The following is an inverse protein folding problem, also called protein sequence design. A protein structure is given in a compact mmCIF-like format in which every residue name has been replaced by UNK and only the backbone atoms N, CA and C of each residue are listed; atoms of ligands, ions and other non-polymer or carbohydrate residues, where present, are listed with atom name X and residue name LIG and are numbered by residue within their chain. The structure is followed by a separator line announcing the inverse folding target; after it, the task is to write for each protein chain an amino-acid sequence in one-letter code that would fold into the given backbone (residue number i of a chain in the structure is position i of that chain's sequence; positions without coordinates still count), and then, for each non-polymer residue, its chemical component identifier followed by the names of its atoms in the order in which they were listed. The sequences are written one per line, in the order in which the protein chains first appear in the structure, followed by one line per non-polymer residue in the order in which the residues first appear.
data_IF_369048792193
#
_entry.id   IF_369048792193
#
_cell.length_a   1.000
_cell.length_b   1.000
_cell.length_c   1.000
_cell.angle_alpha   90.00
_cell.angle_beta   90.00
_cell.angle_gamma   90.00
#
_symmetry.space_group_name_H-M   'P 1'
#
loop_
_entity.id
_entity.type
_entity.pdbx_description
1 polymer ?
#
# COMPACT_ATOMS: atom_id res chain seq x y z
N UNK A 1 34.93 9.42 -6.18
CA UNK A 1 34.19 10.34 -5.33
C UNK A 1 34.01 11.88 -5.73
N UNK A 2 34.89 12.56 -5.90
CA UNK A 2 34.76 13.78 -6.04
C UNK A 2 34.30 14.17 -8.02
N UNK A 3 35.04 13.24 -9.07
CA UNK A 3 34.00 13.04 -10.66
C UNK A 3 32.90 13.12 -10.34
N UNK A 4 32.42 11.83 -9.21
CA UNK A 4 30.83 11.24 -9.11
C UNK A 4 29.71 12.40 -9.01
N UNK A 5 30.47 13.16 -7.91
CA UNK A 5 29.86 14.45 -7.41
C UNK A 5 29.79 15.32 -8.46
N UNK A 6 30.86 15.96 -8.85
CA UNK A 6 30.46 17.01 -10.80
C UNK A 6 29.54 16.24 -11.31
N UNK A 7 29.48 14.78 -12.13
CA UNK A 7 28.97 14.36 -12.75
C UNK A 7 27.40 14.50 -12.35
N UNK A 8 26.47 14.12 -11.07
CA UNK A 8 25.32 14.50 -10.49
C UNK A 8 25.36 16.00 -10.73
N UNK A 9 25.75 16.75 -10.06
CA UNK A 9 25.49 17.87 -10.24
C UNK A 9 25.73 18.51 -11.65
N UNK A 10 26.16 18.07 -12.66
CA UNK A 10 26.15 18.57 -14.04
C UNK A 10 24.94 18.31 -14.55
N UNK A 11 24.35 16.92 -14.31
CA UNK A 11 23.16 16.46 -14.66
C UNK A 11 22.10 17.05 -13.95
N UNK A 12 22.02 17.64 -12.81
CA UNK A 12 20.72 18.35 -12.03
C UNK A 12 20.74 19.99 -13.05
N UNK A 13 21.86 20.31 -12.99
CA UNK A 13 21.92 21.75 -13.86
C UNK A 13 21.51 21.52 -15.19
N UNK A 14 21.51 20.11 -15.95
CA UNK A 14 21.04 19.84 -17.06
C UNK A 14 19.17 20.54 -18.13
N UNK A 15 19.05 21.05 -18.93
CA UNK A 15 17.75 20.92 -19.34
C UNK A 15 16.69 19.76 -19.29
N UNK A 16 17.65 18.84 -19.27
CA UNK A 16 16.71 17.36 -19.07
C UNK A 16 16.60 17.19 -17.76
N UNK A 17 17.10 17.37 -16.86
CA UNK A 17 16.84 17.30 -15.31
C UNK A 17 14.97 17.44 -15.01
N UNK A 18 14.99 16.55 -14.79
CA UNK A 18 13.42 16.23 -13.89
C UNK A 18 13.37 16.07 -12.17
N UNK A 19 13.43 16.82 -11.44
CA UNK A 19 13.19 16.22 -10.19
C UNK A 19 12.16 15.33 -9.81
N UNK A 20 12.43 13.59 -9.44
CA UNK A 20 11.32 12.66 -9.42
C UNK A 20 10.89 13.11 -7.69
N UNK A 21 9.41 12.61 -8.22
CA UNK A 21 8.84 12.32 -6.85
C UNK A 21 8.98 11.12 -6.03
N UNK A 22 9.31 9.93 -6.91
CA UNK A 22 9.70 8.58 -6.50
C UNK A 22 10.23 8.15 -7.60
N UNK A 23 11.37 7.09 -7.37
CA UNK A 23 11.63 6.44 -8.49
C UNK A 23 12.29 4.87 -7.88
N UNK A 24 12.20 3.61 -8.80
CA UNK A 24 13.05 3.06 -8.52
C UNK A 24 12.99 1.59 -9.68
N UNK A 25 13.90 0.29 -9.25
CA UNK A 25 13.99 -0.57 -10.29
C UNK A 25 13.03 -1.81 -9.94
N UNK A 26 11.97 -2.00 -10.68
CA UNK A 26 10.85 -3.32 -10.59
C UNK A 26 11.45 -4.63 -11.13
N UNK A 27 11.20 -5.50 -10.61
CA UNK A 27 11.10 -6.93 -11.17
C UNK A 27 9.81 -7.34 -11.40
N UNK A 28 9.48 -7.74 -12.63
CA UNK A 28 7.89 -7.56 -13.14
C UNK A 28 7.69 -9.15 -13.22
N UNK A 29 6.82 -9.91 -12.30
CA UNK A 29 6.11 -11.04 -12.99
C UNK A 29 5.56 -11.06 -14.25
N UNK A 30 5.18 -12.03 -15.36
CA UNK A 30 4.57 -11.93 -16.43
C UNK A 30 3.72 -12.62 -16.36
N UNK A 31 2.97 -12.72 -17.32
CA UNK A 31 1.50 -14.12 -17.51
C UNK A 31 2.10 -14.74 -18.51
N UNK A 32 2.10 -16.12 -18.48
CA UNK A 32 1.85 -17.27 -18.99
C UNK A 32 1.94 -17.54 -19.91
N UNK A 33 0.89 -16.31 -20.34
CA UNK A 33 0.21 -16.95 -21.75
C UNK A 33 0.32 -15.41 -22.15
N UNK A 34 0.05 -14.22 -21.47
CA UNK A 34 0.13 -13.13 -22.94
C UNK A 34 1.20 -12.43 -22.17
N UNK A 35 2.10 -12.62 -21.68
CA UNK A 35 3.54 -12.06 -21.05
C UNK A 35 3.24 -10.76 -20.34
N UNK A 36 2.01 -10.10 -20.09
CA UNK A 36 1.43 -8.94 -19.52
C UNK A 36 2.04 -8.74 -18.12
N UNK A 37 2.49 -7.81 -17.85
CA UNK A 37 2.74 -7.48 -16.40
C UNK A 37 1.55 -8.11 -14.86
N UNK A 38 1.80 -8.81 -14.55
CA UNK A 38 0.59 -9.72 -13.23
C UNK A 38 1.02 -8.59 -12.14
N UNK A 39 2.79 -8.53 -11.75
CA UNK A 39 2.82 -8.01 -10.39
C UNK A 39 4.44 -7.01 -10.55
N UNK A 40 4.54 -6.55 -9.79
CA UNK A 40 5.88 -5.27 -9.77
C UNK A 40 6.52 -5.22 -8.48
N UNK A 41 7.88 -6.06 -8.37
CA UNK A 41 8.02 -5.81 -6.71
C UNK A 41 9.17 -4.99 -7.21
N UNK A 42 9.45 -3.92 -6.06
CA UNK A 42 10.63 -3.29 -5.96
C UNK A 42 11.36 -3.45 -4.69
N UNK A 43 12.51 -4.13 -4.71
CA UNK A 43 13.71 -4.57 -3.36
C UNK A 43 14.35 -2.77 -3.21
N UNK A 44 13.56 -1.61 -3.45
CA UNK A 44 14.31 -0.48 -3.33
C UNK A 44 13.35 0.64 -3.71
N UNK A 45 12.88 1.34 -2.57
CA UNK A 45 11.76 2.36 -3.43
C UNK A 45 12.57 3.63 -2.87
N UNK A 46 12.88 4.86 -3.95
CA UNK A 46 13.74 6.25 -3.56
C UNK A 46 12.01 6.68 -3.64
N UNK A 47 12.21 7.59 -2.36
CA UNK A 47 11.12 8.96 -2.40
C UNK A 47 11.47 10.24 -1.85
N UNK A 48 11.16 10.93 -2.63
CA UNK A 48 11.21 13.15 -2.31
C UNK A 48 13.03 12.70 -3.17
N UNK A 49 13.58 13.42 -1.62
CA UNK A 49 15.27 13.54 -2.19
C UNK A 49 16.19 12.73 -1.80
N UNK A 50 15.64 11.03 -1.60
CA UNK A 50 16.54 10.04 -1.76
C UNK A 50 17.01 9.63 -2.60
N UNK A 51 18.45 9.66 -2.25
CA UNK A 51 19.31 9.11 -3.59
C UNK A 51 19.62 9.52 -5.01
N UNK A 52 19.51 10.85 -4.76
CA UNK A 52 19.14 11.79 -6.41
C UNK A 52 20.41 11.70 -7.29
N UNK A 53 21.58 11.26 -6.52
CA UNK A 53 22.90 10.52 -7.36
C UNK A 53 22.55 9.07 -8.15
N UNK A 54 22.08 8.39 -7.27
CA UNK A 54 21.29 7.13 -7.86
C UNK A 54 20.32 7.42 -9.02
N UNK A 55 19.83 8.75 -9.20
CA UNK A 55 18.68 8.66 -9.67
C UNK A 55 19.65 9.60 -11.01
N UNK A 56 20.34 10.62 -11.20
CA UNK A 56 21.04 10.67 -12.16
C UNK A 56 21.48 9.60 -13.16
N UNK A 57 22.61 8.70 -11.99
CA UNK A 57 23.26 7.85 -12.90
C UNK A 57 22.23 6.88 -13.76
N UNK A 58 21.08 6.72 -13.17
CA UNK A 58 20.02 5.46 -13.96
C UNK A 58 19.53 6.19 -14.94
N UNK A 59 19.21 7.86 -15.16
CA UNK A 59 19.01 8.43 -16.07
C UNK A 59 19.80 8.48 -17.11
N UNK A 60 21.00 8.62 -16.43
CA UNK A 60 21.83 8.78 -17.99
C UNK A 60 22.22 7.41 -18.36
N UNK A 61 21.79 6.14 -18.00
CA UNK A 61 22.29 5.02 -18.03
C UNK A 61 21.13 4.29 -19.02
N UNK A 62 20.23 5.05 -19.20
CA UNK A 62 18.96 4.76 -20.03
C UNK A 62 18.24 5.78 -20.87
N UNK A 63 19.26 6.90 -20.67
CA UNK A 63 19.13 8.37 -21.94
C UNK A 63 19.00 7.71 -23.30
N UNK A 64 19.67 6.39 -24.19
CA UNK A 64 19.42 5.87 -25.44
C UNK A 64 18.42 5.38 -25.44
N UNK A 65 17.63 4.43 -24.20
CA UNK A 65 16.78 3.67 -24.58
C UNK A 65 15.10 4.42 -24.16
N UNK A 66 13.96 3.93 -25.64
CA UNK A 66 12.54 4.42 -25.06
C UNK A 66 11.78 3.69 -24.62
N UNK A 67 11.33 4.69 -23.82
CA UNK A 67 10.31 4.68 -22.64
C UNK A 67 9.60 3.72 -23.19
N UNK A 68 9.28 2.36 -22.21
CA UNK A 68 7.89 1.52 -22.75
C UNK A 68 6.83 1.95 -22.79
N UNK A 69 6.72 3.39 -21.69
CA UNK A 69 5.48 4.23 -22.00
C UNK A 69 6.13 5.54 -21.60
N UNK A 70 5.55 6.82 -22.64
CA UNK A 70 5.31 7.78 -22.04
C UNK A 70 3.76 8.72 -22.62
N UNK A 71 3.44 8.96 -21.76
CA UNK A 71 2.10 10.23 -21.46
C UNK A 71 2.14 11.18 -22.64
N UNK A 72 1.56 11.26 -23.42
CA UNK A 72 0.98 11.70 -24.48
C UNK A 72 0.83 13.08 -23.90
N UNK A 73 1.24 13.64 -23.05
CA UNK A 73 0.60 15.52 -22.47
C UNK A 73 1.87 16.05 -22.65
N UNK A 74 1.69 17.17 -22.37
CA UNK A 74 3.02 18.29 -22.10
C UNK A 74 4.02 18.43 -21.24
N UNK A 75 3.30 17.47 -19.91
CA UNK A 75 3.73 17.01 -18.95
C UNK A 75 3.80 15.84 -18.46
N UNK A 76 4.29 14.91 -18.60
CA UNK A 76 4.41 13.46 -18.11
C UNK A 76 4.67 13.12 -16.60
N UNK A 77 3.69 12.56 -15.73
CA UNK A 77 3.53 12.69 -14.54
C UNK A 77 4.14 10.90 -14.22
N UNK A 78 4.39 9.87 -15.01
CA UNK A 78 4.88 8.40 -14.61
C UNK A 78 5.75 8.37 -15.86
N UNK A 79 6.77 7.95 -15.80
CA UNK A 79 7.32 7.26 -16.80
C UNK A 79 7.98 5.77 -16.44
N UNK A 80 8.44 4.62 -17.75
CA UNK A 80 8.32 3.54 -17.31
C UNK A 80 9.73 2.74 -18.65
N UNK A 81 10.88 2.27 -18.26
CA UNK A 81 11.65 2.18 -19.10
C UNK A 81 12.16 0.70 -18.81
N UNK A 82 12.24 -0.37 -19.76
CA UNK A 82 13.01 -1.46 -19.84
C UNK A 82 13.78 -1.47 -19.55
N UNK A 83 14.95 -1.66 -18.74
CA UNK A 83 16.54 -2.70 -18.40
C UNK A 83 16.76 -3.41 -19.33
N UNK A 84 18.15 -2.97 -19.94
CA UNK A 84 18.87 -3.52 -20.93
C UNK A 84 20.21 -3.56 -20.54
N UNK A 85 20.83 -4.84 -21.22
CA UNK A 85 22.47 -4.91 -21.26
C UNK A 85 23.16 -3.41 -20.85
N UNK A 86 22.73 -2.85 -21.47
CA UNK A 86 23.65 -0.89 -22.17
C UNK A 86 23.38 -0.47 -20.70
N UNK A 87 21.78 -0.50 -19.82
CA UNK A 87 22.05 0.51 -18.85
C UNK A 87 22.86 -0.07 -18.16
N UNK A 88 22.79 -1.57 -17.60
CA UNK A 88 23.25 -2.20 -16.47
C UNK A 88 24.89 -1.67 -16.63
N UNK A 89 25.62 -2.09 -18.00
CA UNK A 89 27.12 -1.48 -17.73
C UNK A 89 27.44 -0.40 -18.05
N UNK A 90 26.84 0.72 -18.38
CA UNK A 90 26.27 2.05 -17.80
C UNK A 90 26.53 2.41 -16.36
N UNK A 91 25.69 1.87 -15.74
CA UNK A 91 25.44 2.49 -13.86
C UNK A 91 26.56 1.69 -13.60
N UNK A 92 27.18 0.74 -13.76
CA UNK A 92 28.20 -0.12 -13.38
C UNK A 92 29.46 1.06 -13.52
N UNK A 93 29.53 0.90 -14.53
CA UNK A 93 30.78 2.04 -15.21
C UNK A 93 30.87 3.58 -13.97
N UNK A 94 29.44 4.08 -13.78
CA UNK A 94 28.71 5.05 -13.48
C UNK A 94 29.23 5.21 -11.68
N UNK A 95 28.98 3.78 -11.46
CA UNK A 95 29.54 3.29 -9.92
C UNK A 95 30.48 3.10 -9.33
N UNK A 96 31.80 2.43 -10.62
CA UNK A 96 33.10 2.10 -9.94
C UNK A 96 33.48 2.57 -9.13
N UNK A 97 33.39 3.88 -8.82
CA UNK A 97 34.02 4.53 -7.28
C UNK A 97 33.82 3.95 -5.76
N UNK A 98 32.36 3.15 -5.91
CA UNK A 98 31.53 2.80 -4.75
C UNK A 98 31.40 1.30 -4.48
N UNK A 99 31.41 0.80 -5.84
CA UNK A 99 31.82 -0.88 -5.66
C UNK A 99 32.28 -1.76 -4.74
N UNK A 100 33.43 -1.02 -4.36
CA UNK A 100 34.18 -1.73 -3.15
C UNK A 100 33.81 -1.52 -1.78
N UNK A 101 33.19 -0.34 -1.62
CA UNK A 101 32.40 -0.14 -0.27
C UNK A 101 31.47 -0.93 -0.24
N UNK A 102 30.29 -1.46 -1.02
CA UNK A 102 29.27 -2.62 -1.16
C UNK A 102 29.71 -3.83 -0.88
N UNK A 103 31.12 -4.43 -1.65
CA UNK A 103 31.50 -5.95 -1.23
C UNK A 103 31.41 -5.93 0.25
N UNK A 104 31.99 -4.56 1.08
CA UNK A 104 32.44 -5.04 2.17
C UNK A 104 31.33 -4.66 3.27
N UNK A 105 30.08 -4.00 2.91
CA UNK A 105 28.97 -3.73 3.61
C UNK A 105 27.76 -4.22 2.79
N UNK A 106 27.17 -4.97 2.48
CA UNK A 106 25.58 -5.13 1.69
C UNK A 106 24.46 -4.40 2.53
N UNK A 107 24.74 -4.05 3.23
CA UNK A 107 23.67 -2.80 3.64
C UNK A 107 23.84 -1.51 3.19
N UNK A 108 24.90 -1.30 3.09
CA UNK A 108 25.31 0.49 1.93
C UNK A 108 24.78 0.45 0.63
N UNK A 109 24.45 1.58 0.06
CA UNK A 109 24.04 1.89 -1.19
C UNK A 109 23.24 0.63 -2.04
N UNK A 110 22.09 0.76 -1.20
CA UNK A 110 21.35 -0.05 -1.61
C UNK A 110 20.75 -0.11 -3.13
N UNK A 111 20.56 0.84 -4.19
CA UNK A 111 20.60 1.28 -5.51
C UNK A 111 21.74 0.64 -6.48
N UNK A 112 22.94 0.42 -5.59
CA UNK A 112 23.92 -0.15 -6.43
C UNK A 112 23.95 -1.39 -6.23
N UNK A 113 23.53 -2.00 -5.42
CA UNK A 113 23.17 -3.39 -5.46
C UNK A 113 22.35 -3.76 -5.70
N UNK A 114 20.58 -3.34 -6.30
CA UNK A 114 19.79 -3.63 -6.64
C UNK A 114 21.00 -3.81 -8.52
N UNK A 115 21.41 -3.03 -9.10
CA UNK A 115 22.41 -3.08 -10.13
C UNK A 115 23.44 -4.27 -10.64
N UNK A 116 23.70 -4.28 -9.03
CA UNK A 116 24.36 -5.65 -9.34
C UNK A 116 24.14 -7.47 -9.23
N UNK A 117 22.48 -6.73 -8.64
CA UNK A 117 22.01 -8.41 -8.84
C UNK A 117 20.99 -8.11 -10.56
N UNK A 118 21.02 -6.84 -11.03
CA UNK A 118 20.48 -6.97 -12.46
C UNK A 118 21.82 -7.71 -13.14
N UNK A 119 23.38 -7.14 -12.77
CA UNK A 119 24.12 -7.79 -13.87
C UNK A 119 24.37 -9.19 -13.92
N UNK A 120 23.87 -10.11 -12.18
CA UNK A 120 23.64 -11.41 -12.06
C UNK A 120 21.86 -11.87 -13.24
N UNK A 121 21.25 -11.51 -13.58
CA UNK A 121 20.28 -11.52 -14.18
C UNK A 121 20.59 -11.66 -15.72
N UNK A 122 21.17 -10.53 -15.93
CA UNK A 122 21.67 -10.52 -17.15
C UNK A 122 22.59 -11.84 -17.55
N UNK A 123 23.84 -12.15 -16.58
CA UNK A 123 24.75 -13.52 -16.78
C UNK A 123 23.50 -14.65 -16.88
N UNK A 124 22.45 -14.52 -16.31
CA UNK A 124 21.54 -16.10 -16.32
C UNK A 124 20.47 -16.03 -17.43
N UNK A 125 20.85 -14.69 -18.63
CA UNK A 125 19.59 -14.62 -19.21
C UNK A 125 18.27 -14.63 -18.92
N UNK A 126 18.55 -13.49 -17.57
CA UNK A 126 16.89 -13.45 -17.11
C UNK A 126 16.01 -11.93 -17.30
N UNK A 127 17.23 -11.46 -18.42
CA UNK A 127 16.33 -9.80 -18.52
C UNK A 127 15.35 -9.72 -19.10
N UNK A 128 15.00 -11.14 -19.95
CA UNK A 128 14.05 -11.22 -20.92
C UNK A 128 12.91 -12.37 -20.76
N UNK A 129 12.08 -12.33 -21.41
CA UNK A 129 11.27 -13.17 -21.69
C UNK A 129 10.19 -13.06 -22.91
N UNK A 130 10.72 -14.32 -23.77
CA UNK A 130 10.08 -14.29 -25.15
C UNK A 130 8.74 -14.73 -25.35
N UNK A 131 8.84 -14.15 -26.50
CA UNK A 131 6.98 -13.89 -26.82
C UNK A 131 6.87 -15.30 -27.02
N UNK A 132 5.06 -15.76 -26.64
CA UNK A 132 4.92 -16.74 -26.74
C UNK A 132 3.71 -16.56 -27.55
N UNK A 133 2.95 -17.26 -28.72
CA UNK A 133 2.75 -16.95 -29.98
C UNK A 133 1.71 -16.22 -29.85
N UNK A 134 0.67 -15.69 -30.92
CA UNK A 134 -0.41 -14.68 -30.76
C UNK A 134 -1.76 -15.39 -29.92
N UNK A 135 -2.12 -14.11 -29.18
CA UNK A 135 -3.33 -14.32 -28.84
C UNK A 135 -4.78 -13.75 -29.33
N UNK A 136 -5.79 -14.72 -29.31
CA UNK A 136 -7.00 -14.58 -29.75
C UNK A 136 -7.65 -13.30 -29.06
N UNK A 137 -8.34 -12.94 -30.04
CA UNK A 137 -8.82 -11.54 -29.61
C UNK A 137 -9.74 -11.58 -28.07
N UNK A 138 -9.97 -12.77 -28.13
CA UNK A 138 -11.07 -13.08 -26.84
C UNK A 138 -10.46 -13.20 -24.79
N UNK A 139 -9.09 -12.72 -25.27
CA UNK A 139 -7.84 -12.63 -23.76
C UNK A 139 -8.19 -10.95 -23.24
N UNK A 140 -8.76 -10.03 -23.79
CA UNK A 140 -8.68 -8.54 -23.03
C UNK A 140 -9.00 -8.86 -21.76
N UNK A 141 -7.92 -8.76 -20.88
CA UNK A 141 -7.56 -8.86 -19.52
C UNK A 141 -7.08 -7.05 -20.20
N UNK A 142 -8.13 -6.31 -19.39
CA UNK A 142 -8.15 -5.28 -19.04
C UNK A 142 -6.55 -4.25 -18.21
N UNK A 143 -5.32 -4.86 -18.81
CA UNK A 143 -4.49 -3.84 -18.94
C UNK A 143 -4.65 -3.17 -20.37
N UNK A 144 -4.62 -1.93 -20.04
CA UNK A 144 -4.18 -0.79 -21.40
C UNK A 144 -2.75 -1.31 -21.63
N UNK A 145 -2.55 -2.29 -22.54
CA UNK A 145 -1.65 -2.45 -23.59
C UNK A 145 -1.50 -1.85 -24.97
N UNK A 146 -0.35 -0.70 -24.68
CA UNK A 146 -0.30 0.37 -25.77
C UNK A 146 0.08 -0.10 -26.47
N UNK A 147 -0.01 -1.24 -27.64
CA UNK A 147 1.09 -1.90 -28.69
C UNK A 147 0.98 -0.79 -29.84
N UNK A 148 2.05 0.01 -29.91
CA UNK A 148 2.25 0.72 -31.20
C UNK A 148 4.12 1.30 -31.34
N UNK A 149 4.34 0.26 -32.61
CA UNK A 149 5.67 0.37 -33.14
C UNK A 149 7.09 0.56 -32.27
N UNK A 150 7.83 -0.86 -32.20
CA UNK A 150 8.74 -1.61 -32.13
C UNK A 150 8.88 -2.71 -31.96
N UNK A 151 8.72 -3.97 -32.86
CA UNK A 151 9.08 -4.96 -32.69
C UNK A 151 10.13 -5.69 -32.17
N UNK A 152 10.15 -6.04 -30.80
CA UNK A 152 11.72 -6.20 -30.26
C UNK A 152 10.78 -7.69 -29.38
N UNK A 153 10.92 -9.39 -30.09
CA UNK A 153 10.55 -10.81 -30.05
C UNK A 153 10.45 -10.64 -28.35
N UNK A 154 10.80 -9.69 -27.63
CA UNK A 154 10.72 -10.24 -26.65
C UNK A 154 10.27 -9.10 -25.44
N UNK A 155 9.90 -9.22 -24.10
CA UNK A 155 9.83 -8.59 -22.74
C UNK A 155 10.65 -8.19 -21.66
N UNK A 156 10.97 -6.91 -21.44
CA UNK A 156 11.97 -6.64 -20.32
C UNK A 156 11.48 -7.16 -19.21
N UNK A 157 12.30 -8.06 -18.62
CA UNK A 157 11.52 -8.26 -16.99
C UNK A 157 11.72 -7.32 -15.85
N UNK A 158 12.49 -6.23 -16.28
CA UNK A 158 12.92 -5.50 -15.22
C UNK A 158 12.72 -3.64 -15.46
N UNK A 159 12.07 -3.21 -15.42
CA UNK A 159 11.49 -1.85 -15.24
C UNK A 159 11.94 -1.05 -14.45
N UNK A 160 12.76 0.43 -14.75
CA UNK A 160 12.63 1.52 -14.12
C UNK A 160 11.82 2.51 -14.34
N UNK A 161 11.10 3.00 -13.15
CA UNK A 161 9.55 3.53 -12.66
C UNK A 161 10.23 5.00 -12.08
N UNK A 162 10.00 6.01 -12.67
CA UNK A 162 9.79 7.35 -11.94
C UNK A 162 8.45 7.81 -11.89
N UNK A 163 8.18 8.15 -10.92
CA UNK A 163 7.29 9.42 -11.04
C UNK A 163 7.23 10.59 -10.58
N UNK A 164 7.19 11.69 -11.18
CA UNK A 164 7.22 12.77 -11.28
C UNK A 164 5.75 13.94 -10.44
N UNK A 165 5.04 13.05 -10.75
CA UNK A 165 3.94 14.12 -10.13
C UNK A 165 3.16 13.17 -9.63
N UNK A 166 2.29 13.36 -8.69
CA UNK A 166 1.41 12.93 -7.99
C UNK A 166 -0.43 13.01 -8.48
N UNK A 167 -0.32 12.53 -9.88
CA UNK A 167 -1.17 12.30 -10.88
C UNK A 167 -2.27 10.92 -10.53
N UNK A 168 -3.33 10.41 -11.24
CA UNK A 168 -3.87 9.14 -11.35
C UNK A 168 -2.60 8.37 -12.07
N UNK A 169 -2.59 6.79 -11.47
CA UNK A 169 -1.63 5.87 -12.16
C UNK A 169 -1.99 5.74 -13.80
N UNK A 170 -0.85 5.81 -14.71
CA UNK A 170 -1.18 4.83 -15.77
C UNK A 170 -0.84 3.50 -16.17
N UNK A 171 0.17 3.07 -15.19
CA UNK A 171 0.64 1.67 -15.21
C UNK A 171 0.43 0.70 -14.05
N UNK A 172 0.80 -0.77 -13.85
CA UNK A 172 0.56 -1.53 -12.95
C UNK A 172 1.86 -1.43 -12.23
N UNK A 173 3.41 -0.54 -12.72
CA UNK A 173 4.60 -0.22 -12.20
C UNK A 173 4.37 0.77 -11.35
N UNK A 174 3.31 2.02 -11.42
CA UNK A 174 3.13 2.87 -10.78
C UNK A 174 2.36 2.68 -9.59
N UNK A 175 1.55 1.83 -9.80
CA UNK A 175 0.39 1.27 -9.09
C UNK A 175 0.75 0.79 -7.74
N UNK A 176 2.14 -0.50 -8.33
CA UNK A 176 2.77 -1.06 -7.09
C UNK A 176 3.89 -0.27 -6.70
N UNK A 177 4.43 0.97 -6.94
CA UNK A 177 4.93 1.57 -6.12
C UNK A 177 4.48 2.50 -5.46
N UNK A 178 3.34 3.01 -5.71
CA UNK A 178 2.60 3.93 -4.56
C UNK A 178 2.01 3.04 -3.49
N UNK A 179 1.87 2.19 -3.59
CA UNK A 179 1.01 0.70 -2.43
C UNK A 179 2.42 0.71 -1.74
N UNK A 180 3.00 0.59 -2.14
CA UNK A 180 4.67 0.62 -1.77
C UNK A 180 5.15 1.91 -0.88
N UNK A 181 4.94 2.79 -1.31
CA UNK A 181 5.59 3.98 -0.83
C UNK A 181 4.44 4.36 0.83
N UNK A 182 3.31 4.02 0.60
CA UNK A 182 1.86 3.70 1.48
C UNK A 182 2.59 2.87 2.51
N UNK A 183 3.02 1.50 2.36
CA UNK A 183 3.36 -0.15 2.98
C UNK A 183 5.02 0.83 3.74
N UNK A 184 5.48 1.48 3.21
CA UNK A 184 6.54 1.37 3.20
C UNK A 184 6.72 3.03 4.37
N UNK A 185 5.47 3.79 5.02
CA UNK A 185 5.41 5.17 5.68
C UNK A 185 6.06 6.43 4.98
N UNK A 186 6.39 6.02 3.79
CA UNK A 186 7.10 7.22 2.91
C UNK A 186 5.73 8.42 2.02
N UNK A 187 5.22 7.51 2.14
CA UNK A 187 3.56 8.40 1.82
C UNK A 187 2.70 8.56 3.16
N UNK A 188 1.88 9.61 3.48
CA UNK A 188 0.86 9.61 4.79
C UNK A 188 -0.24 8.11 3.99
N UNK A 189 -1.07 7.83 4.61
CA UNK A 189 -2.47 7.71 4.65
C UNK A 189 -3.09 8.35 3.77
N UNK A 190 -3.58 8.07 2.58
CA UNK A 190 -4.70 8.85 1.80
C UNK A 190 -4.18 9.82 0.96
N UNK A 191 -2.93 9.91 1.11
CA UNK A 191 -1.85 11.24 0.65
C UNK A 191 -1.57 11.12 -0.91
N UNK A 192 -2.18 9.80 -1.24
CA UNK A 192 -1.45 9.62 -3.24
C UNK A 192 -2.50 9.53 -3.95
N UNK A 193 -2.54 10.10 -4.85
CA UNK A 193 -4.04 9.37 -6.20
C UNK A 193 -4.15 8.57 -6.18
N UNK A 194 -4.65 7.00 -5.96
CA UNK A 194 -5.12 5.95 -6.29
C UNK A 194 -6.33 5.53 -7.09
N UNK A 195 -6.78 6.68 -8.04
CA UNK A 195 -8.29 6.80 -8.84
C UNK A 195 -7.47 6.02 -9.57
N UNK A 196 -8.77 5.24 -9.66
CA UNK A 196 -8.64 3.64 -10.76
C UNK A 196 -7.60 2.64 -11.05
N UNK A 197 -7.12 2.63 -9.62
CA UNK A 197 -5.89 1.57 -9.57
C UNK A 197 -6.74 0.36 -9.35
N UNK A 198 -7.78 -0.16 -9.42
CA UNK A 198 -8.20 -1.24 -9.87
C UNK A 198 -8.79 -1.73 -11.30
N UNK A 199 -8.61 -0.98 -12.43
CA UNK A 199 -8.35 -1.59 -13.56
C UNK A 199 -7.08 -1.55 -14.09
N UNK A 200 -5.89 -1.51 -13.33
CA UNK A 200 -4.62 -1.35 -13.32
C UNK A 200 -4.05 -2.60 -13.31
N UNK A 201 -4.52 -3.74 -11.76
CA UNK A 201 -4.27 -4.83 -11.24
C UNK A 201 -4.93 -5.76 -11.65
N UNK A 202 -4.56 -6.74 -12.92
CA UNK A 202 -5.35 -7.79 -12.95
C UNK A 202 -5.63 -8.69 -11.87
N UNK A 203 -6.98 -9.60 -12.33
CA UNK A 203 -7.53 -10.69 -11.37
C UNK A 203 -6.92 -11.85 -11.59
N UNK A 204 -6.06 -12.05 -10.91
CA UNK A 204 -4.81 -13.27 -10.91
C UNK A 204 -5.03 -13.93 -9.74
N UNK A 205 -4.79 -15.20 -9.77
CA UNK A 205 -3.92 -16.91 -8.99
C UNK A 205 -3.29 -16.50 -8.45
N UNK A 206 -2.78 -16.69 -7.50
CA UNK A 206 -1.89 -16.63 -6.41
C UNK A 206 -1.76 -17.76 -5.84
N UNK A 207 -0.13 -18.44 -5.73
CA UNK A 207 0.42 -19.86 -5.50
C UNK A 207 1.88 -19.24 -4.78
N UNK A 208 1.79 -19.15 -3.40
CA UNK A 208 3.03 -18.36 -2.96
C UNK A 208 3.10 -17.14 -3.21
N UNK A 209 4.21 -16.48 -3.77
CA UNK A 209 4.42 -15.41 -4.44
C UNK A 209 4.54 -15.20 -6.15
N UNK A 210 3.98 -16.60 -6.67
CA UNK A 210 3.83 -16.12 -7.99
C UNK A 210 2.08 -16.58 -8.09
N UNK A 211 1.88 -15.28 -9.28
CA UNK A 211 1.13 -14.51 -10.17
C UNK A 211 0.90 -15.45 -10.56
N UNK A 212 -0.45 -16.36 -11.57
CA UNK A 212 -1.28 -17.07 -12.55
C UNK A 212 -2.36 -16.35 -13.07
N UNK A 213 -2.29 -17.07 -14.43
CA UNK A 213 -3.26 -15.79 -15.43
C UNK A 213 -4.33 -17.03 -15.45
N UNK A 214 -5.63 -16.64 -14.91
CA UNK A 214 -6.70 -17.61 -14.90
C UNK A 214 -7.19 -18.20 -15.66
N UNK A 215 -6.92 -17.71 -16.85
CA UNK A 215 -7.40 -18.57 -17.93
C UNK A 215 -5.97 -19.71 -18.74
N UNK A 216 -5.22 -19.21 -18.75
CA UNK A 216 -3.52 -20.18 -18.54
C UNK A 216 -3.71 -21.43 -17.66
N UNK A 217 -4.59 -21.28 -16.33
CA UNK A 217 -4.74 -22.03 -15.77
C UNK A 217 -5.82 -22.98 -16.35
N UNK A 218 -6.73 -22.63 -16.25
CA UNK A 218 -8.17 -23.11 -17.28
C UNK A 218 -7.51 -23.94 -18.59
N UNK A 219 -7.06 -23.51 -19.08
CA UNK A 219 -6.43 -24.04 -20.43
C UNK A 219 -5.53 -25.48 -20.27
N UNK A 220 -4.99 -25.43 -18.93
CA UNK A 220 -3.66 -26.25 -18.48
C UNK A 220 -4.38 -27.32 -17.59
N UNK A 221 -5.57 -26.78 -16.93
CA UNK A 221 -5.57 -27.73 -15.44
C UNK A 221 -5.88 -29.09 -15.25
N UNK A 222 -6.22 -30.07 -16.91
CA UNK A 222 -5.94 -30.98 -16.76
C UNK A 222 -4.92 -31.82 -16.70
N UNK A 223 -3.72 -30.85 -17.98
CA UNK A 223 -2.85 -31.41 -18.10
C UNK A 223 -1.60 -31.33 -16.38
N UNK A 224 -2.20 -30.28 -15.56
CA UNK A 224 -1.36 -30.18 -14.36
C UNK A 224 -2.05 -31.06 -13.64
N UNK A 225 -3.22 -30.99 -13.50
CA UNK A 225 -3.69 -32.05 -12.50
C UNK A 225 -3.24 -33.71 -12.67
N UNK A 226 -3.66 -34.17 -13.85
CA UNK A 226 -3.16 -35.14 -14.49
C UNK A 226 -1.22 -36.02 -14.32
N UNK A 227 -0.55 -34.75 -14.16
CA UNK A 227 0.37 -34.70 -13.63
C UNK A 227 0.97 -34.58 -12.49
N UNK A 228 0.15 -34.17 -11.09
CA UNK A 228 0.22 -33.50 -10.15
C UNK A 228 0.88 -32.31 -9.75
N UNK A 229 1.06 -31.84 -10.85
CA UNK A 229 1.57 -30.34 -11.05
C UNK A 229 0.81 -28.88 -10.91
N UNK A 230 -0.55 -29.23 -10.54
CA UNK A 230 -1.35 -28.20 -10.57
C UNK A 230 -0.99 -27.18 -8.85
N UNK A 231 -0.80 -25.95 -9.01
CA UNK A 231 0.02 -25.04 -7.79
C UNK A 231 -1.50 -25.35 -7.00
N UNK A 232 -0.71 -24.83 -5.93
CA UNK A 232 -1.23 -24.62 -4.65
C UNK A 232 -1.93 -23.26 -4.40
N UNK A 233 -3.56 -23.10 -4.81
CA UNK A 233 -3.82 -21.59 -5.10
C UNK A 233 -3.91 -21.18 -3.81
N UNK A 234 -3.91 -20.18 -3.20
CA UNK A 234 -3.89 -19.45 -1.66
C UNK A 234 -5.07 -18.46 -1.98
N UNK A 235 -5.12 -17.72 -2.93
CA UNK A 235 -6.06 -16.92 -3.09
C UNK A 235 -6.23 -16.02 -4.56
N UNK A 236 -7.19 -15.46 -4.77
CA UNK A 236 -7.87 -15.19 -6.26
C UNK A 236 -7.96 -13.97 -5.89
N UNK A 237 -6.86 -12.75 -6.43
CA UNK A 237 -7.73 -11.31 -6.45
C UNK A 237 -6.31 -10.37 -7.04
N UNK A 238 -6.20 -9.39 -6.74
CA UNK A 238 -6.00 -8.10 -7.53
C UNK A 238 -4.48 -7.86 -6.79
N UNK A 239 -4.57 -7.63 -5.34
CA UNK A 239 -3.90 -7.31 -4.44
C UNK A 239 -3.06 -8.44 -3.89
N UNK A 240 -1.50 -8.55 -4.13
CA UNK A 240 -1.56 -9.04 -3.16
C UNK A 240 -0.94 -8.91 -1.65
N UNK A 241 -0.72 -9.94 -1.08
CA UNK A 241 -0.56 -10.01 0.56
C UNK A 241 0.77 -9.00 0.77
N UNK A 242 0.65 -8.29 2.29
CA UNK A 242 1.54 -7.35 2.64
C UNK A 242 2.61 -7.88 2.63
N UNK A 243 3.04 -9.24 2.71
CA UNK A 243 4.22 -9.72 3.51
C UNK A 243 4.58 -10.44 2.28
N UNK A 244 4.35 -10.42 1.03
CA UNK A 244 4.55 -10.97 0.08
C UNK A 244 5.37 -9.71 -0.78
N UNK A 245 4.83 -8.71 -0.59
CA UNK A 245 6.13 -7.30 -1.06
C UNK A 245 7.30 -6.62 -0.24
N UNK A 246 6.90 -7.06 0.94
CA UNK A 246 7.95 -6.23 1.91
C UNK A 246 7.79 -6.95 3.40
N UNK A 247 9.25 -6.70 4.04
CA UNK A 247 9.56 -6.81 5.79
C UNK A 247 8.76 -5.57 6.43
N UNK A 248 8.15 -5.37 7.56
CA UNK A 248 7.50 -4.52 8.01
C UNK A 248 9.34 -3.50 8.59
N UNK A 249 8.60 -2.61 8.69
CA UNK A 249 9.94 -1.59 9.09
C UNK A 249 10.75 -1.86 10.11
N UNK A 250 9.91 -2.63 11.68
CA UNK A 250 10.54 -2.70 12.72
C UNK A 250 9.83 -3.91 13.43
N UNK A 251 10.58 -3.91 14.16
CA UNK A 251 11.26 -5.42 14.92
C UNK A 251 9.78 -5.95 15.81
N UNK A 252 9.21 -4.77 16.22
CA UNK A 252 8.35 -5.14 17.17
C UNK A 252 6.35 -4.97 16.26
N UNK A 253 6.48 -5.22 14.82
CA UNK A 253 5.36 -5.23 13.90
C UNK A 253 4.88 -7.17 13.62
N UNK A 254 3.62 -7.69 14.19
CA UNK A 254 3.61 -8.80 14.38
C UNK A 254 2.03 -8.98 13.41
N UNK A 255 2.15 -9.81 12.92
CA UNK A 255 1.26 -10.58 11.81
C UNK A 255 1.21 -12.05 11.98
N UNK A 256 0.18 -12.26 12.52
CA UNK A 256 0.25 -14.17 12.63
C UNK A 256 -0.76 -14.89 11.59
N UNK A 257 -1.48 -13.97 10.61
CA UNK A 257 -1.67 -14.55 9.27
C UNK A 257 -1.72 -13.49 8.50
N UNK A 258 -0.98 -13.94 7.21
CA UNK A 258 -0.59 -12.78 6.03
C UNK A 258 -2.05 -12.76 5.42
N UNK A 259 -2.63 -13.47 5.21
CA UNK A 259 -4.01 -13.38 4.73
C UNK A 259 -4.76 -11.79 5.04
N UNK A 260 -4.56 -11.81 6.26
CA UNK A 260 -5.37 -10.54 6.94
C UNK A 260 -4.48 -8.80 6.74
N UNK A 261 -3.69 -8.60 5.55
CA UNK A 261 -2.89 -7.51 5.69
C UNK A 261 -2.79 -7.40 4.07
N UNK A 262 -3.63 -6.92 3.44
CA UNK A 262 -3.29 -6.60 2.12
C UNK A 262 -2.13 -6.02 2.07
N UNK A 263 -1.25 -5.69 0.54
CA UNK A 263 -0.14 -4.95 0.13
C UNK A 263 -1.16 -2.95 0.06
N UNK A 264 -0.41 -2.07 0.53
CA UNK A 264 -0.84 -0.99 0.16
C UNK A 264 -1.42 -0.47 1.92
N UNK A 265 -1.41 -1.28 2.97
CA UNK A 265 -1.75 -1.21 4.37
C UNK A 265 -0.43 -0.58 5.02
N UNK A 266 -0.85 0.25 5.62
CA UNK A 266 0.48 0.75 6.86
C UNK A 266 0.18 0.73 8.31
N UNK A 267 1.63 0.12 8.87
CA UNK A 267 1.31 -0.59 9.85
C UNK A 267 1.93 0.23 11.43
N UNK A 268 2.14 1.41 11.05
CA UNK A 268 2.55 2.00 11.87
C UNK A 268 4.07 2.51 12.53
N UNK A 269 5.06 2.96 13.49
CA UNK A 269 6.88 2.91 13.15
C UNK A 269 6.45 1.82 14.44
N UNK A 270 5.64 0.81 14.62
CA UNK A 270 6.62 -0.07 16.09
C UNK A 270 4.88 -0.81 16.72
N UNK A 271 5.27 -1.77 17.34
CA UNK A 271 4.05 -1.81 18.44
C UNK A 271 2.73 -2.51 18.02
N UNK A 272 2.44 -2.76 16.92
CA UNK A 272 1.49 -3.09 16.05
C UNK A 272 1.29 -4.47 16.08
N UNK A 273 0.18 -5.03 16.24
CA UNK A 273 -0.08 -6.89 16.26
C UNK A 273 -1.78 -7.11 15.98
N UNK A 274 -1.51 -8.12 14.59
CA UNK A 274 -2.28 -8.26 14.16
C UNK A 274 -2.79 -9.65 14.78
N UNK A 275 -4.10 -10.07 15.56
CA UNK A 275 -4.31 -10.96 15.63
C UNK A 275 -5.27 -11.99 14.49
N UNK A 276 -4.87 -12.97 14.22
CA UNK A 276 -5.41 -13.74 13.19
C UNK A 276 -6.93 -13.89 12.74
N UNK A 277 -7.84 -14.26 14.08
CA UNK A 277 -9.61 -14.19 14.06
C UNK A 277 -10.00 -13.61 13.23
N UNK A 278 -10.56 -12.69 13.54
CA UNK A 278 -11.68 -11.44 12.88
C UNK A 278 -11.08 -10.60 12.30
N UNK A 279 -9.40 -10.07 12.27
CA UNK A 279 -9.26 -9.02 11.92
C UNK A 279 -8.61 -9.04 10.40
N UNK A 280 -8.48 -7.52 9.76
CA UNK A 280 -8.22 -7.27 8.40
C UNK A 280 -7.71 -5.82 8.43
N UNK A 281 -6.66 -6.07 7.40
CA UNK A 281 -6.68 -4.35 6.86
C UNK A 281 -6.49 -4.36 5.32
N UNK A 282 -6.97 -3.55 4.97
CA UNK A 282 -7.01 -3.27 3.44
C UNK A 282 -6.03 -2.27 3.03
N UNK A 283 -5.83 -1.82 1.37
CA UNK A 283 -4.76 -0.89 1.20
C UNK A 283 -5.69 0.48 1.64
N UNK A 284 -4.26 1.25 1.37
CA UNK A 284 -4.73 2.36 2.00
C UNK A 284 -4.91 2.91 3.36
N UNK A 285 -5.39 1.75 4.21
CA UNK A 285 -5.56 2.15 5.16
C UNK A 285 -4.36 1.52 6.53
N UNK A 286 -4.76 1.66 7.82
CA UNK A 286 -3.81 1.52 8.30
C UNK A 286 -3.62 2.39 10.04
N UNK A 287 -2.97 2.17 10.88
CA UNK A 287 -2.10 2.45 12.45
C UNK A 287 -1.30 3.31 11.77
N UNK A 288 -1.05 4.66 13.01
CA UNK A 288 -0.13 5.27 13.06
C UNK A 288 1.15 5.18 13.52
N UNK A 289 1.12 4.37 14.41
CA UNK A 289 1.80 3.60 15.97
C UNK A 289 1.24 2.38 16.75
N UNK A 290 1.23 1.97 17.48
CA UNK A 290 1.25 1.20 18.95
C UNK A 290 -0.25 0.57 18.47
N UNK A 291 -1.18 -0.62 18.38
CA UNK A 291 -2.12 -0.82 18.23
C UNK A 291 -2.80 -2.36 18.24
N UNK A 292 -3.49 -2.66 18.99
CA UNK A 292 -3.62 -4.69 19.52
C UNK A 292 -4.88 -4.17 17.98
N UNK A 293 -4.71 -5.05 17.05
CA UNK A 293 -6.01 -5.15 15.88
C UNK A 293 -6.66 -6.84 15.88
N UNK A 294 -7.18 -6.66 16.01
CA UNK A 294 -8.49 -7.90 16.31
C UNK A 294 -9.19 -8.03 15.60
N UNK A 295 -9.76 -6.63 14.80
CA UNK A 295 -10.87 -6.13 13.88
C UNK A 295 -10.69 -5.99 12.80
N UNK A 296 -11.85 -5.52 11.99
CA UNK A 296 -11.17 -5.32 10.42
C UNK A 296 -11.19 -3.91 10.24
N UNK A 297 -10.36 -3.40 9.94
CA UNK A 297 -10.17 -2.00 9.04
C UNK A 297 -10.20 -1.77 7.42
N UNK A 298 -11.29 -1.39 7.16
CA UNK A 298 -11.59 -0.50 5.29
C UNK A 298 -10.74 0.13 5.21
N UNK A 299 -10.40 -0.28 3.65
CA UNK A 299 -9.41 0.60 2.94
C UNK A 299 -9.62 2.55 3.24
N UNK A 300 -8.96 3.39 3.30
CA UNK A 300 -9.17 4.25 3.68
C UNK A 300 -9.09 5.07 5.08
N UNK A 301 -9.35 3.73 5.96
CA UNK A 301 -9.52 4.24 7.35
C UNK A 301 -7.95 4.30 8.50
N UNK A 302 -7.87 5.16 8.91
CA UNK A 302 -7.00 5.69 9.77
C UNK A 302 -7.02 5.53 10.94
N UNK A 303 -6.01 4.82 11.77
CA UNK A 303 -6.72 4.48 13.28
C UNK A 303 -5.18 5.20 14.28
N UNK A 304 -4.98 6.07 15.13
CA UNK A 304 -4.47 6.98 16.13
C UNK A 304 -3.75 5.77 16.86
N UNK A 305 -2.40 6.31 17.48
CA UNK A 305 -1.70 5.48 18.24
C UNK A 305 -2.48 5.43 19.07
N UNK A 306 -2.06 4.12 20.01
CA UNK A 306 -2.95 3.26 21.38
C UNK A 306 -4.26 2.93 21.21
N UNK A 307 -4.88 2.71 20.26
CA UNK A 307 -6.33 2.58 20.16
C UNK A 307 -5.70 0.92 20.25
N UNK A 308 -7.03 0.55 20.73
CA UNK A 308 -6.84 -0.74 20.93
C UNK A 308 -8.68 -1.65 19.87
N UNK A 309 -8.73 -2.28 18.87
CA UNK A 309 -9.84 -2.88 18.29
C UNK A 309 -9.64 -4.37 18.59
N UNK A 310 -10.75 -4.09 19.44
CA UNK A 310 -11.39 -5.40 19.69
C UNK A 310 -11.90 -6.69 18.62
N UNK A 311 -11.48 -8.04 18.69
CA UNK A 311 -12.19 -8.99 18.21
C UNK A 311 -13.01 -9.20 17.35
N UNK A 312 -13.31 -9.18 16.32
CA UNK A 312 -14.35 -8.92 15.40
C UNK A 312 -15.24 -7.61 15.09
N UNK A 313 -14.44 -6.24 16.10
CA UNK A 313 -15.24 -4.91 15.60
C UNK A 313 -14.67 -4.67 14.04
N UNK A 314 -15.53 -3.93 13.27
CA UNK A 314 -15.84 -3.58 12.25
C UNK A 314 -15.41 -1.69 12.40
N UNK A 315 -14.40 -1.06 11.28
CA UNK A 315 -14.25 0.17 10.61
C UNK A 315 -14.99 0.46 9.23
N UNK A 316 -15.69 0.50 9.23
CA UNK A 316 -16.68 0.60 8.02
C UNK A 316 -15.58 1.52 6.98
N UNK A 317 -15.47 1.19 5.32
CA UNK A 317 -14.92 2.04 4.56
C UNK A 317 -15.89 2.82 3.71
N UNK A 318 -15.05 3.76 3.29
CA UNK A 318 -16.24 4.36 1.71
C UNK A 318 -16.92 3.53 1.07
N UNK A 319 -16.40 2.58 0.27
CA UNK A 319 -15.98 1.20 -0.79
C UNK A 319 -17.51 0.53 -0.37
N UNK A 320 -17.27 0.07 0.73
CA UNK A 320 -17.87 -1.19 1.36
C UNK A 320 -19.00 -0.46 2.48
N UNK A 321 -18.96 0.27 2.98
CA UNK A 321 -20.03 0.94 4.26
C UNK A 321 -20.47 2.61 3.81
N UNK A 322 -21.02 2.48 2.84
CA UNK A 322 -22.02 3.87 2.29
C UNK A 322 -21.73 4.80 2.93
N UNK A 323 -20.34 5.15 3.07
CA UNK A 323 -19.75 6.61 3.80
C UNK A 323 -19.51 7.03 2.82
N UNK A 324 -19.50 8.39 2.77
CA UNK A 324 -19.47 9.53 1.54
C UNK A 324 -17.69 10.05 1.92
N UNK A 325 -17.30 9.78 3.41
CA UNK A 325 -16.20 10.28 3.89
C UNK A 325 -15.35 9.39 4.77
N UNK A 326 -13.93 8.90 4.46
CA UNK A 326 -13.46 8.12 5.13
C UNK A 326 -13.35 8.09 6.77
N UNK A 327 -13.57 7.39 7.32
CA UNK A 327 -13.39 7.23 8.87
C UNK A 327 -12.33 7.21 9.39
N UNK A 328 -11.74 8.06 10.29
CA UNK A 328 -10.37 8.60 11.18
C UNK A 328 -11.17 7.91 12.57
N UNK A 329 -10.51 6.78 13.39
CA UNK A 329 -9.96 6.46 14.96
C UNK A 329 -8.97 7.67 15.42
N UNK A 330 -9.48 8.82 16.49
CA UNK A 330 -8.08 8.97 16.90
C UNK A 330 -7.47 8.31 17.73
N UNK A 331 -6.63 8.82 18.78
CA UNK A 331 -5.54 8.10 19.43
C UNK A 331 -6.58 7.85 20.89
N UNK A 332 -5.61 6.44 20.97
CA UNK A 332 -6.25 6.20 22.73
C UNK A 332 -7.40 5.80 22.69
N UNK A 333 -8.01 5.03 21.29
CA UNK A 333 -9.58 4.46 21.56
C UNK A 333 -9.58 2.90 22.01
N UNK A 334 -10.85 2.61 21.78
CA UNK A 334 -11.44 1.33 22.62
C UNK A 334 -12.13 1.14 21.80
N UNK A 335 -12.59 0.14 21.04
CA UNK A 335 -13.24 -0.33 19.99
C UNK A 335 -13.32 -1.96 20.58
N UNK A 336 -14.97 -2.07 21.37
CA UNK A 336 -15.00 -3.42 21.71
C UNK A 336 -15.60 -4.54 21.06
N UNK A 337 -15.32 -5.54 20.46
CA UNK A 337 -15.50 -6.71 20.17
C UNK A 337 -16.88 -6.64 19.34
N UNK A 338 -16.72 -6.96 18.56
CA UNK A 338 -17.75 -7.04 17.17
C UNK A 338 -19.01 -6.14 17.48
N UNK A 339 -18.09 -4.75 17.74
CA UNK A 339 -18.88 -3.53 17.43
C UNK A 339 -18.72 -3.15 16.03
N UNK A 340 -19.10 -1.90 15.68
CA UNK A 340 -19.35 -1.44 14.12
C UNK A 340 -19.45 -0.21 14.35
N UNK A 341 -18.73 -0.02 13.72
CA UNK A 341 -18.32 2.01 14.25
C UNK A 341 -17.82 2.70 12.24
N UNK A 342 -19.40 3.43 12.22
CA UNK A 342 -19.46 4.06 11.12
C UNK A 342 -19.47 5.17 11.14
N UNK A 343 -19.04 5.57 11.99
CA UNK A 343 -18.13 7.27 12.00
C UNK A 343 -17.14 7.65 12.72
N UNK A 344 -16.37 8.93 12.41
CA UNK A 344 -14.81 9.14 12.79
C UNK A 344 -15.22 9.32 14.21
N UNK A 345 -13.92 8.86 14.92
CA UNK A 345 -13.84 9.23 16.39
C UNK A 345 -12.23 10.49 16.63
N UNK A 346 -12.94 10.83 17.56
CA UNK A 346 -11.40 12.09 18.18
C UNK A 346 -10.87 11.14 19.21
N UNK A 347 -9.70 11.18 20.05
CA UNK A 347 -9.59 10.99 21.04
C UNK A 347 -10.29 10.49 21.94
N UNK A 348 -9.54 9.02 22.96
CA UNK A 348 -9.92 8.62 24.17
C UNK A 348 -11.21 7.89 24.01
N UNK A 349 -11.92 7.64 22.63
CA UNK A 349 -13.63 7.62 22.49
C UNK A 349 -13.35 5.94 22.80
N UNK A 350 -14.42 5.28 23.41
CA UNK A 350 -14.88 3.99 23.74
C UNK A 350 -16.05 3.68 23.31
N UNK A 351 -16.07 2.46 22.00
CA UNK A 351 -17.40 1.88 22.11
C UNK A 351 -17.79 0.18 22.68
N UNK A 352 -18.78 0.08 23.12
CA UNK A 352 -18.75 -1.26 23.87
C UNK A 352 -19.36 -2.17 23.13
N UNK A 353 -18.67 -3.46 23.13
CA UNK A 353 -18.93 -4.66 22.99
C UNK A 353 -20.37 -4.87 21.88
N UNK A 354 -20.77 -5.29 20.55
CA UNK A 354 -21.57 -5.29 19.68
C UNK A 354 -22.47 -4.38 19.69
N UNK A 355 -21.95 -3.03 19.74
CA UNK A 355 -22.90 -1.24 19.91
C UNK A 355 -22.48 -0.97 18.31
N UNK A 356 -23.53 -1.02 17.63
CA UNK A 356 -23.65 0.00 16.54
C UNK A 356 -23.11 1.50 16.20
N UNK A 357 -22.29 2.29 16.10
CA UNK A 357 -21.86 3.57 15.81
C UNK A 357 -22.27 3.65 14.40
N UNK A 358 -23.12 3.77 13.75
CA UNK A 358 -23.65 4.54 12.16
C UNK A 358 -23.62 5.85 12.43
N UNK A 359 -23.90 6.30 11.17
CA UNK A 359 -24.42 7.59 11.03
C UNK A 359 -25.55 8.26 11.35
N UNK A 360 -26.27 7.24 11.34
CA UNK A 360 -28.07 7.29 11.67
C UNK A 360 -28.73 6.99 13.12
N UNK A 361 -27.89 6.34 13.70
CA UNK A 361 -27.87 5.59 14.84
C UNK A 361 -28.18 7.28 15.69
N UNK A 362 -29.26 7.08 16.60
CA UNK A 362 -29.57 8.12 17.66
C UNK A 362 -28.85 7.46 18.91
N UNK A 363 -28.41 8.94 19.67
CA UNK A 363 -27.89 8.57 20.98
C UNK A 363 -28.92 9.48 22.00
N UNK A 364 -28.97 8.97 23.22
CA UNK A 364 -29.22 10.14 24.11
C UNK A 364 -27.98 10.15 25.11
N UNK A 365 -27.59 11.69 24.82
CA UNK A 365 -26.71 11.80 25.79
C UNK A 365 -27.38 13.10 27.06
N UNK A 366 -27.27 12.62 28.82
CA UNK A 366 -27.31 13.42 29.43
C UNK A 366 -26.88 14.47 29.42
N UNK A 367 -27.92 15.94 30.56
CA UNK A 367 -27.19 17.27 29.79
C UNK A 367 -26.11 17.38 30.85
N UNK A 368 -25.89 16.85 31.91
CA UNK A 368 -24.37 16.89 32.56
C UNK A 368 -23.39 16.30 31.95
N UNK A 369 -23.38 15.32 31.15
CA UNK A 369 -22.43 14.28 30.44
C UNK A 369 -22.46 15.38 28.89
N UNK A 370 -23.42 15.97 28.64
CA UNK A 370 -23.48 16.93 27.23
C UNK A 370 -22.43 18.56 27.70
N UNK A 371 -22.57 18.96 28.62
CA UNK A 371 -22.07 19.94 29.04
C UNK A 371 -20.20 19.26 29.35
N UNK A 372 -20.30 18.31 30.07
CA UNK A 372 -18.39 17.97 30.40
C UNK A 372 -17.74 17.62 28.90
N UNK A 373 -18.34 16.73 27.39
CA UNK A 373 -18.28 16.69 26.18
C UNK A 373 -17.94 18.44 25.73
N UNK A 374 -18.91 19.39 26.02
CA UNK A 374 -18.57 20.70 25.28
C UNK A 374 -17.34 21.42 25.86
N UNK A 375 -17.12 20.96 27.04
CA UNK A 375 -15.20 21.46 27.45
C UNK A 375 -14.52 20.77 26.45
N UNK A 376 -14.62 19.48 26.40
CA UNK A 376 -13.55 18.90 25.28
C UNK A 376 -13.49 18.70 24.08
N UNK A 377 -14.55 19.22 23.68
CA UNK A 377 -15.15 19.48 22.17
C UNK A 377 -15.90 20.82 22.00
N UNK A 378 -14.69 21.77 21.91
CA UNK A 378 -15.73 23.41 21.43
C UNK A 378 -16.97 23.52 20.64
N UNK A 379 -16.36 23.03 19.46
CA UNK A 379 -17.30 22.94 18.64
C UNK A 379 -18.64 22.30 18.57
N UNK A 380 -19.04 21.32 19.59
CA UNK A 380 -20.30 20.58 20.17
C UNK A 380 -20.87 21.40 20.71
N UNK A 381 -22.10 21.72 20.60
CA UNK A 381 -23.36 22.10 20.57
C UNK A 381 -24.46 21.70 21.77
N UNK A 382 -24.87 21.06 23.24
CA UNK A 382 -25.36 20.75 23.79
C UNK A 382 -27.04 21.25 23.35
N UNK A 383 -27.78 19.86 22.86
CA UNK A 383 -29.19 20.03 22.50
C UNK A 383 -29.76 20.02 23.43
N UNK A 384 -31.40 20.63 23.74
CA UNK A 384 -32.32 20.65 24.86
C UNK A 384 -32.85 19.55 25.08
N UNK A 385 -33.46 18.27 23.48
CA UNK A 385 -33.45 17.40 24.05
C UNK A 385 -32.74 16.10 24.25
N UNK A 386 -31.62 16.14 24.69
CA UNK A 386 -30.53 15.50 24.80
C UNK A 386 -30.42 13.96 23.28
N UNK A 387 -31.03 14.18 22.60
CA UNK A 387 -30.59 13.31 21.37
C UNK A 387 -29.73 14.08 19.76
N UNK A 388 -28.81 12.70 19.71
CA UNK A 388 -27.75 13.32 18.70
C UNK A 388 -27.83 12.29 17.84
N UNK A 389 -28.18 12.06 16.37
CA UNK A 389 -27.30 11.16 15.69
C UNK A 389 -25.72 10.93 15.51
N UNK A 390 -25.41 9.87 15.22
CA UNK A 390 -24.09 9.79 15.23
C UNK A 390 -23.15 10.59 14.18
N UNK A 391 -23.57 11.03 13.11
CA UNK A 391 -22.88 12.01 12.41
C UNK A 391 -22.76 13.50 13.26
N UNK A 392 -23.81 13.14 14.31
CA UNK A 392 -23.23 14.94 14.73
C UNK A 392 -22.13 14.55 15.95
N UNK A 393 -22.18 13.56 16.31
CA UNK A 393 -21.09 12.88 17.12
C UNK A 393 -19.34 12.75 16.68
N UNK A 394 -19.77 12.52 15.23
CA UNK A 394 -18.39 12.25 14.18
C UNK A 394 -17.02 13.32 14.48
N UNK A 395 -15.90 12.92 15.28
CA UNK A 395 -14.98 13.26 14.93
C UNK A 395 -14.58 13.99 16.65
N UNK A 396 -15.87 13.86 17.48
CA UNK A 396 -16.49 14.49 19.24
C UNK A 396 -14.64 13.34 19.81
N UNK A 397 -13.98 13.95 20.80
CA UNK A 397 -13.25 13.33 21.85
C UNK A 397 -14.12 13.08 22.74
N UNK A 398 -13.17 11.57 23.47
CA UNK A 398 -13.54 11.37 24.92
C UNK A 398 -15.32 10.64 25.04
N UNK A 399 -16.00 10.22 23.97
CA UNK A 399 -17.29 9.81 23.94
C UNK A 399 -17.23 8.61 24.47
N UNK A 400 -17.93 7.86 25.15
CA UNK A 400 -18.83 5.94 25.24
C UNK A 400 -19.90 5.79 25.13
N UNK A 401 -19.78 4.94 23.83
CA UNK A 401 -20.93 4.66 23.33
C UNK A 401 -21.41 3.09 23.85
N UNK A 402 -22.69 3.56 24.13
CA UNK A 402 -23.13 2.12 25.11
C UNK A 402 -24.67 1.61 24.56
N UNK A 403 -24.91 0.58 25.00
CA UNK A 403 -26.20 0.50 24.99
C UNK A 403 -27.21 0.38 26.60
N UNK A 404 -28.14 1.11 26.96
CA UNK A 404 -28.92 0.44 28.24
C UNK A 404 -29.44 -0.45 28.48
N UNK A 405 -28.74 -2.29 29.37
CA UNK A 405 -29.51 -2.93 29.12
C UNK A 405 -30.98 -3.18 29.54
N UNK A 406 -31.54 -2.25 30.33
CA UNK A 406 -32.67 -2.63 30.66
C UNK A 406 -33.64 -1.96 30.42
N UNK A 407 -33.33 -0.44 29.51
CA UNK A 407 -34.28 0.07 28.27
C UNK A 407 -34.09 -0.52 26.82
N UNK A 408 -32.97 -0.67 26.52
CA UNK A 408 -32.35 -0.76 25.33
C UNK A 408 -31.91 0.38 24.63
N UNK A 409 -32.08 1.48 25.20
CA UNK A 409 -31.68 2.86 24.68
C UNK A 409 -29.97 2.87 24.27
N UNK A 410 -29.92 3.53 23.05
CA UNK A 410 -28.39 3.90 22.66
C UNK A 410 -27.80 5.17 23.65
N UNK A 411 -27.04 5.20 24.13
CA UNK A 411 -25.97 6.11 25.13
C UNK A 411 -25.21 6.71 24.58
N UNK A 412 -24.60 7.84 24.81
CA UNK A 412 -23.33 7.91 24.65
C UNK A 412 -22.92 9.37 25.78
N UNK A 413 -22.08 9.34 26.48
CA UNK A 413 -21.74 10.26 27.63
C UNK A 413 -19.75 10.50 27.38
N UNK A 414 -19.69 11.52 28.31
CA UNK A 414 -18.07 11.64 28.81
C UNK A 414 -17.53 10.72 29.42
N UNK A 415 -16.37 9.37 28.64
CA UNK A 415 -15.23 8.66 29.10
C UNK A 415 -14.79 9.40 30.38
N UNK A 416 -14.49 8.85 31.17
CA UNK A 416 -13.57 9.37 32.54
C UNK A 416 -12.41 7.84 32.54
N UNK A 417 -12.33 6.89 31.73
CA UNK A 417 -11.32 6.38 31.82
C UNK A 417 -10.22 6.42 30.83
N UNK A 418 -9.13 6.39 31.30
CA UNK A 418 -7.44 6.34 30.82
C UNK A 418 -8.08 5.01 30.17
N UNK A 419 -7.29 5.26 28.69
CA UNK A 419 -7.22 3.99 27.83
C UNK A 419 -6.20 3.63 27.66
N UNK A 420 -5.26 2.61 28.16
CA UNK A 420 -3.49 2.00 28.46
C UNK A 420 -3.60 0.50 27.20
N UNK A 421 -2.79 0.32 26.47
CA UNK A 421 -2.30 -0.78 25.83
C UNK A 421 -1.83 -1.21 26.79
N UNK A 422 -1.78 -3.09 26.81
CA UNK A 422 -1.01 -3.53 27.67
C UNK A 422 0.56 -3.34 27.16
N UNK A 423 1.13 -2.94 28.24
CA UNK A 423 2.71 -2.98 27.73
C UNK A 423 3.65 -4.44 27.53
N UNK A 424 3.48 -5.45 27.65
CA UNK A 424 3.80 -6.44 27.49
C UNK A 424 3.56 -6.91 26.22
N UNK A 425 2.63 -6.79 25.29
CA UNK A 425 2.18 -7.38 24.10
C UNK A 425 2.45 -6.12 23.33
N UNK A 426 3.16 -5.07 23.40
CA UNK A 426 3.65 -3.56 22.24
C UNK A 426 4.72 -3.46 22.23
N UNK A 427 5.86 -4.24 22.67
CA UNK A 427 7.20 -3.63 23.19
C UNK A 427 7.83 -4.38 22.04
#
# INVERSE_FOLDING_TARGET
MQKFKLFVSDYQNSPEYRKPLAFGIAKIARGQKSAKPLCATFPVLNWGEECLGSYAVFMEAIKHCLPLYAQEEERVSEVVYGIDKNFIHRALELYAPFLQEVLHDKNSHKNIQVVLELAKALENDQLYTSLVQEVHPSCELATKEHATNLSTQYHHNYHLVVIYEDKPCLSLESAYMKLLALSLGKAPLRSLNLEGIFSLLPNVAWSGHTPYELEWLREHEIALKMQDKYPCIDFVDKFPRYLMQMIPQHDNIRLLDSSKTRFGAYLGKGGYTQMPGASYINFNAGVEGACMNEGRISSSVVVGEGTDIGGGASVLGVLSGGNSQPISIGKNCLLGANCVLGISLGDGCIVDAGIGVLAGTIFEIAPKSAHELQKVNPTFTPKPEGLYKGKELSGLHGLHFRQESRSGKMIAFRSVRKIALNESLHH
#
